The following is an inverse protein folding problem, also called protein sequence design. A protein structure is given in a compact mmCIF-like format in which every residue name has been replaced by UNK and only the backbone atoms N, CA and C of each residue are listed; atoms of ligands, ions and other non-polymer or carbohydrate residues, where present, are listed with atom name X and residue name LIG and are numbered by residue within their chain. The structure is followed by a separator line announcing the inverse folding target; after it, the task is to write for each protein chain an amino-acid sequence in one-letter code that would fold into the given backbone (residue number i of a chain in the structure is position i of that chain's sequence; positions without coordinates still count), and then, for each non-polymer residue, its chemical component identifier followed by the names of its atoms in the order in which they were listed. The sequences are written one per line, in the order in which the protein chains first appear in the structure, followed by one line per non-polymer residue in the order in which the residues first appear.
data_IF_738824939163
#
_entry.id   IF_738824939163
#
_cell.length_a   1.000
_cell.length_b   1.000
_cell.length_c   1.000
_cell.angle_alpha   90.00
_cell.angle_beta   90.00
_cell.angle_gamma   90.00
#
_symmetry.space_group_name_H-M   'P 1'
#
loop_
_entity.id
_entity.type
_entity.pdbx_description
1 polymer ?
#
# COMPACT_ATOMS: atom_id res chain seq x y z
N UNK A 1 -3.72 -15.44 -1.15
CA UNK A 1 -1.94 -15.18 -2.19
C UNK A 1 -1.82 -16.56 -1.79
N UNK A 2 -1.69 -17.34 -2.71
CA UNK A 2 -0.76 -18.63 -3.08
C UNK A 2 0.87 -18.21 -3.03
N UNK A 3 1.49 -19.07 -1.71
CA UNK A 3 2.54 -18.70 -2.10
C UNK A 3 3.59 -18.71 -3.15
N UNK A 4 3.13 -19.70 -4.25
CA UNK A 4 3.48 -19.62 -5.82
C UNK A 4 3.39 -18.21 -6.37
N UNK A 5 2.11 -17.39 -6.32
CA UNK A 5 1.90 -16.40 -7.01
C UNK A 5 2.76 -15.59 -6.73
N UNK A 6 3.27 -15.39 -5.33
CA UNK A 6 3.87 -14.50 -4.78
C UNK A 6 5.51 -14.52 -5.43
N UNK A 7 5.66 -15.39 -5.25
CA UNK A 7 7.25 -15.82 -5.76
C UNK A 7 7.13 -15.46 -7.01
N UNK A 8 6.17 -16.01 -7.98
CA UNK A 8 5.93 -15.42 -9.69
C UNK A 8 5.92 -13.93 -9.98
N UNK A 9 5.36 -13.11 -9.10
CA UNK A 9 5.24 -11.42 -9.04
C UNK A 9 6.99 -11.11 -8.48
N UNK A 10 7.78 -11.00 -8.01
CA UNK A 10 8.59 -11.82 -7.08
C UNK A 10 9.65 -11.48 -8.13
N UNK A 11 9.87 -12.46 -9.11
CA UNK A 11 10.56 -13.00 -9.85
C UNK A 11 10.51 -12.05 -11.34
N UNK A 12 9.10 -11.54 -11.34
CA UNK A 12 8.70 -10.78 -12.45
C UNK A 12 9.09 -9.11 -12.24
N UNK A 13 9.19 -9.16 -10.77
CA UNK A 13 9.97 -7.21 -10.74
C UNK A 13 11.89 -7.42 -10.52
N UNK A 14 11.99 -8.67 -10.62
CA UNK A 14 13.44 -8.60 -10.40
C UNK A 14 14.04 -8.69 -12.32
N UNK A 15 12.90 -9.39 -13.25
CA UNK A 15 13.03 -9.22 -14.43
C UNK A 15 13.08 -7.84 -15.37
N UNK A 16 12.30 -7.08 -14.54
CA UNK A 16 11.74 -6.06 -15.04
C UNK A 16 13.29 -5.06 -14.52
N UNK A 17 14.15 -5.27 -13.30
CA UNK A 17 14.67 -4.55 -13.10
C UNK A 17 14.63 -3.97 -11.77
N UNK A 18 13.16 -3.93 -11.19
CA UNK A 18 12.67 -3.09 -10.21
C UNK A 18 13.60 -3.61 -8.63
N UNK A 19 14.19 -2.69 -8.58
CA UNK A 19 14.55 -2.79 -6.71
C UNK A 19 14.06 -3.34 -5.88
N UNK A 20 13.62 -4.54 -5.03
CA UNK A 20 13.35 -4.86 -4.16
C UNK A 20 13.90 -5.85 -2.98
N UNK A 21 13.63 -5.90 -2.01
CA UNK A 21 14.31 -7.12 -1.10
C UNK A 21 13.07 -8.45 -1.35
N UNK A 22 13.23 -9.35 -1.95
CA UNK A 22 12.21 -10.38 -1.80
C UNK A 22 11.88 -10.81 -0.60
N UNK A 23 12.38 -10.78 0.58
CA UNK A 23 12.29 -11.73 1.94
C UNK A 23 11.74 -10.41 2.52
N UNK A 24 11.90 -9.11 2.38
CA UNK A 24 11.05 -7.83 2.99
C UNK A 24 9.47 -7.66 2.32
N UNK A 25 9.34 -8.42 1.31
CA UNK A 25 8.35 -8.21 0.87
C UNK A 25 7.09 -8.72 2.03
N UNK A 26 6.48 -7.77 2.47
CA UNK A 26 5.08 -8.24 2.95
C UNK A 26 3.80 -8.77 2.33
N UNK A 27 3.14 -7.59 1.24
CA UNK A 27 2.38 -7.49 0.19
C UNK A 27 2.96 -7.54 -1.03
N UNK A 28 2.36 -8.29 -2.19
CA UNK A 28 2.34 -8.11 -3.32
C UNK A 28 1.35 -8.34 -4.28
N UNK A 29 0.50 -7.14 -5.38
CA UNK A 29 -0.39 -7.88 -6.10
C UNK A 29 0.18 -7.56 -7.61
N UNK A 30 -0.61 -7.89 -9.18
CA UNK A 30 -0.58 -6.66 -9.97
C UNK A 30 -1.54 -6.23 -10.30
N UNK A 31 -2.05 -5.32 -10.59
CA UNK A 31 -3.26 -4.19 -11.08
C UNK A 31 -3.49 -5.28 -12.08
N UNK A 32 -4.70 -4.56 -12.40
CA UNK A 32 -5.73 -4.92 -14.00
C UNK A 32 -5.12 -4.55 -15.05
N UNK A 33 -3.98 -3.10 -15.06
CA UNK A 33 -3.27 -3.16 -15.94
C UNK A 33 -1.65 -3.45 -16.37
N UNK A 34 -1.67 -4.62 -15.39
CA UNK A 34 -0.16 -5.03 -14.95
C UNK A 34 0.78 -4.31 -14.55
N UNK A 35 0.42 -3.73 -13.48
CA UNK A 35 1.35 -3.07 -13.24
C UNK A 35 1.52 -4.19 -11.82
N UNK A 36 2.60 -4.35 -11.42
CA UNK A 36 2.99 -4.70 -9.82
C UNK A 36 3.42 -3.55 -8.87
N UNK A 37 2.20 -3.91 -8.01
CA UNK A 37 2.49 -2.88 -6.60
C UNK A 37 2.81 -3.85 -5.28
N UNK A 38 3.76 -3.23 -4.43
CA UNK A 38 4.24 -4.53 -3.02
C UNK A 38 4.31 -3.45 -2.33
N UNK A 39 4.22 -4.05 -1.03
CA UNK A 39 4.46 -3.32 0.24
C UNK A 39 5.79 -4.20 1.08
N UNK A 40 6.80 -3.50 1.19
CA UNK A 40 8.07 -4.21 2.16
C UNK A 40 8.16 -3.62 3.25
N UNK A 41 8.50 -4.49 4.64
CA UNK A 41 8.85 -3.86 5.84
C UNK A 41 8.94 -2.65 5.66
N UNK A 42 9.73 -1.97 4.79
CA UNK A 42 10.03 -1.00 4.57
C UNK A 42 11.13 -0.59 5.95
N UNK A 43 11.36 0.77 5.95
CA UNK A 43 12.75 1.33 7.42
C UNK A 43 11.39 2.73 8.17
N UNK A 44 12.09 2.71 9.51
CA UNK A 44 10.86 3.50 10.52
C UNK A 44 12.16 5.56 10.15
N UNK A 45 11.66 6.44 11.00
CA UNK A 45 12.27 7.47 10.98
C UNK A 45 11.87 8.29 10.07
N UNK A 46 12.41 9.72 10.22
CA UNK A 46 12.21 10.98 9.34
C UNK A 46 12.33 10.68 7.87
N UNK A 47 13.12 9.68 7.17
CA UNK A 47 13.25 9.32 6.05
C UNK A 47 12.63 7.94 5.59
N UNK A 48 11.56 7.79 6.26
CA UNK A 48 10.49 6.22 6.44
C UNK A 48 9.91 6.09 5.14
N UNK A 49 10.05 4.55 5.05
CA UNK A 49 9.09 3.97 3.97
C UNK A 49 8.51 2.88 4.45
N UNK A 50 7.25 2.44 3.47
CA UNK A 50 6.68 0.83 3.48
C UNK A 50 6.17 0.51 4.89
N UNK A 51 5.94 -0.50 5.81
CA UNK A 51 4.91 -1.01 6.49
C UNK A 51 5.18 0.12 7.92
N UNK A 52 6.88 -0.32 8.04
CA UNK A 52 7.31 0.41 9.35
C UNK A 52 6.84 1.84 9.42
N UNK A 53 6.95 2.71 8.67
CA UNK A 53 6.78 4.33 8.41
C UNK A 53 5.22 4.25 8.62
N UNK A 54 4.55 3.87 8.39
CA UNK A 54 2.92 3.64 8.23
C UNK A 54 2.38 3.31 9.64
N UNK A 55 2.78 2.52 10.32
CA UNK A 55 2.64 2.10 11.77
C UNK A 55 3.27 2.92 12.64
N UNK A 56 4.24 3.80 12.73
CA UNK A 56 5.16 4.57 13.03
C UNK A 56 4.24 5.80 13.41
N UNK A 57 3.60 6.38 12.35
CA UNK A 57 3.21 7.16 11.97
C UNK A 57 1.38 7.59 11.73
N UNK A 58 1.00 6.34 11.86
CA UNK A 58 -0.60 6.37 11.28
C UNK A 58 -1.33 5.09 11.58
N UNK A 59 -0.71 4.20 12.66
CA UNK A 59 -0.99 2.74 13.63
C UNK A 59 -2.14 3.31 14.12
N UNK A 60 -2.16 4.70 14.90
CA UNK A 60 -3.44 5.31 15.82
C UNK A 60 -4.67 5.52 15.03
N UNK A 61 -4.55 5.96 13.84
CA UNK A 61 -5.47 6.46 12.93
C UNK A 61 -6.60 5.17 12.27
N UNK A 62 -5.77 4.42 11.68
CA UNK A 62 -5.93 3.28 11.11
C UNK A 62 -7.05 2.55 12.32
N UNK A 63 -6.63 2.70 13.90
CA UNK A 63 -7.36 2.16 14.87
C UNK A 63 -8.53 2.69 15.45
N UNK A 64 -8.79 3.78 14.54
CA UNK A 64 -9.68 4.68 15.31
C UNK A 64 -10.92 4.76 14.32
N UNK A 65 -10.33 3.91 13.19
CA UNK A 65 -11.24 3.61 11.61
C UNK A 65 -11.70 1.82 12.43
N UNK A 66 -11.16 1.40 13.50
CA UNK A 66 -11.44 -0.26 13.31
C UNK A 66 -11.15 -0.84 12.28
N UNK A 67 -9.45 -0.50 12.25
CA UNK A 67 -8.54 -1.00 11.91
C UNK A 67 -7.26 -1.89 12.53
N UNK A 68 -7.01 -3.30 12.67
CA UNK A 68 -6.34 -3.43 14.02
C UNK A 68 -4.75 -3.82 12.50
N UNK A 69 -3.46 -3.65 13.83
CA UNK A 69 -2.32 -3.49 13.33
C UNK A 69 -1.72 -4.97 12.19
N UNK A 70 -2.28 -5.46 12.51
CA UNK A 70 -2.15 -6.51 11.28
C UNK A 70 -3.08 -6.34 10.01
N UNK A 71 -4.35 -5.93 9.91
CA UNK A 71 -4.94 -5.44 9.11
C UNK A 71 -4.52 -4.57 7.84
N UNK A 72 -3.40 -3.38 8.41
CA UNK A 72 -2.87 -2.47 8.07
C UNK A 72 -2.50 -2.67 6.45
N UNK A 73 -2.11 -3.74 6.53
CA UNK A 73 -1.48 -4.26 5.37
C UNK A 73 -2.25 -4.57 3.72
N UNK A 74 -3.35 -5.09 4.79
CA UNK A 74 -4.16 -5.85 3.91
C UNK A 74 -5.63 -4.73 3.05
N UNK A 75 -5.71 -3.71 4.08
CA UNK A 75 -6.43 -2.69 3.59
C UNK A 75 -5.58 -1.93 2.43
N UNK A 76 -4.69 -1.86 2.83
CA UNK A 76 -4.16 -0.53 1.67
C UNK A 76 -3.65 -1.78 0.21
N UNK A 77 -3.23 -2.41 0.72
CA UNK A 77 -3.44 -3.40 -0.79
C UNK A 77 -4.98 -3.58 -1.35
N UNK A 78 -6.19 -4.19 -0.60
CA UNK A 78 -7.16 -3.49 -1.40
C UNK A 78 -7.53 -2.90 -1.66
N UNK A 79 -7.08 -1.34 -1.23
CA UNK A 79 -7.51 -0.37 -1.61
C UNK A 79 -6.67 0.31 -2.89
N UNK A 80 -5.44 -0.05 -3.57
CA UNK A 80 -4.99 0.03 -4.21
C UNK A 80 -5.10 -0.96 -5.45
N UNK A 81 -6.19 -2.05 -4.91
CA UNK A 81 -6.07 -3.57 -6.12
C UNK A 81 -7.38 -3.12 -6.60
N UNK A 82 -8.50 -2.65 -5.57
CA UNK A 82 -9.92 -3.02 -6.22
C UNK A 82 -10.71 -1.40 -5.51
N UNK A 83 -9.62 -0.65 -4.99
CA UNK A 83 -10.30 0.51 -4.25
C UNK A 83 -10.98 1.36 -5.63
N UNK A 84 -12.12 2.27 -5.37
CA UNK A 84 -12.21 3.40 -6.40
C UNK A 84 -11.80 4.60 -5.78
N UNK A 85 -10.81 4.74 -7.00
CA UNK A 85 -9.70 6.03 -7.21
C UNK A 85 -11.17 7.49 -7.05
N UNK A 86 -10.92 8.18 -5.73
CA UNK A 86 -11.92 9.24 -5.81
C UNK A 86 -11.26 10.43 -5.74
N UNK A 87 -9.39 10.49 -5.70
CA UNK A 87 -8.51 11.71 -6.10
C UNK A 87 -7.62 11.72 -5.14
N UNK A 88 -6.93 13.11 -4.81
CA UNK A 88 -5.46 12.87 -4.31
C UNK A 88 -5.74 14.00 -2.98
N UNK A 89 -4.56 13.43 -2.28
CA UNK A 89 -4.40 13.89 -0.92
C UNK A 89 -3.03 14.76 -1.24
N UNK A 90 -2.96 16.00 -0.49
CA UNK A 90 -1.72 16.95 -0.60
C UNK A 90 -1.75 17.72 -1.91
N UNK A 91 -0.74 18.62 -2.17
CA UNK A 91 -0.67 19.89 -2.59
C UNK A 91 0.56 19.55 -3.40
N UNK A 92 1.30 18.80 -2.97
CA UNK A 92 2.78 18.30 -3.41
C UNK A 92 3.01 16.98 -4.26
N UNK A 93 3.55 17.28 -5.91
CA UNK A 93 3.48 15.74 -6.65
C UNK A 93 4.86 14.92 -6.41
N UNK A 94 4.86 13.87 -6.24
CA UNK A 94 3.52 13.42 -6.48
C UNK A 94 2.24 13.32 -5.22
N UNK A 95 1.64 13.93 -5.91
CA UNK A 95 0.22 13.40 -4.58
C UNK A 95 -0.21 12.32 -4.45
N UNK A 96 -0.54 11.98 -3.25
CA UNK A 96 -1.59 10.81 -2.47
C UNK A 96 -2.66 10.40 -3.08
N UNK A 97 -2.57 9.64 -4.02
CA UNK A 97 -4.20 8.89 -4.42
C UNK A 97 -5.33 8.52 -3.23
N UNK A 98 -6.36 9.17 -3.06
CA UNK A 98 -7.11 8.76 -2.06
C UNK A 98 -8.44 7.16 -3.07
N UNK A 99 -8.54 6.65 -1.98
CA UNK A 99 -9.29 5.25 -2.64
C UNK A 99 -10.69 5.19 -1.63
N UNK A 100 -11.48 4.67 -2.33
CA UNK A 100 -12.37 4.50 -1.67
C UNK A 100 -12.54 2.59 -1.59
N UNK A 101 -12.88 1.86 -0.21
CA UNK A 101 -12.28 0.39 -0.70
C UNK A 101 -13.70 0.09 0.71
N UNK A 102 -14.41 -1.08 0.58
CA UNK A 102 -15.29 -1.76 1.32
C UNK A 102 -14.16 -3.27 2.50
N UNK A 103 -14.01 -2.75 3.45
CA UNK A 103 -13.12 -3.42 4.14
C UNK A 103 -13.71 -4.08 5.32
N UNK A 104 -13.61 -5.36 5.84
CA UNK A 104 -14.55 -5.61 6.58
C UNK A 104 -15.69 -5.19 6.94
N UNK A 105 -16.76 -5.42 5.49
CA UNK A 105 -18.22 -4.45 5.74
C UNK A 105 -18.21 -3.60 5.61
N UNK A 106 -17.10 -2.45 5.91
CA UNK A 106 -17.18 -1.23 6.80
C UNK A 106 -15.97 -0.15 4.79
N UNK A 107 -16.63 0.62 4.60
CA UNK A 107 -16.09 1.46 4.16
C UNK A 107 -15.25 2.48 4.60
N UNK A 108 -14.00 1.98 3.85
CA UNK A 108 -12.85 2.95 4.32
C UNK A 108 -12.98 4.01 3.38
N UNK A 109 -11.84 4.65 3.47
CA UNK A 109 -10.83 5.79 2.74
C UNK A 109 -9.50 5.91 3.11
N UNK A 110 -8.78 5.10 2.25
CA UNK A 110 -7.20 4.95 2.36
C UNK A 110 -6.46 5.75 1.26
N UNK A 111 -5.53 6.74 1.85
CA UNK A 111 -4.40 7.60 0.91
C UNK A 111 -3.06 6.48 0.73
N UNK A 112 -2.73 6.56 -0.08
CA UNK A 112 -2.15 5.48 -0.45
C UNK A 112 -0.45 6.36 -1.40
N UNK A 113 0.74 6.68 -0.75
CA UNK A 113 1.58 6.39 -2.02
C UNK A 113 2.37 5.93 -2.30
N UNK A 114 2.26 5.36 -3.79
CA UNK A 114 2.60 4.14 -4.93
C UNK A 114 3.73 5.09 -5.70
N UNK A 115 5.00 4.40 -5.11
CA UNK A 115 6.31 4.81 -6.27
C UNK A 115 6.08 4.26 -7.65
N UNK A 116 6.72 5.34 -9.05
CA UNK A 116 6.51 4.88 -10.20
C UNK A 116 6.87 3.27 -10.56
N UNK A 117 7.54 2.38 -9.41
CA UNK A 117 8.27 1.37 -9.57
C UNK A 117 7.29 0.97 -9.32
N UNK A 118 5.89 1.21 -8.19
CA UNK A 118 4.94 0.08 -7.94
C UNK A 118 5.35 -0.11 -6.26
N UNK A 119 5.90 0.59 -5.05
CA UNK A 119 6.33 0.61 -3.77
C UNK A 119 5.72 1.45 -3.44
N UNK A 120 4.71 0.94 -2.25
CA UNK A 120 4.11 0.85 -1.87
C UNK A 120 4.84 2.51 -0.37
N UNK A 121 5.18 3.56 -0.62
CA UNK A 121 5.97 4.73 0.23
C UNK A 121 5.25 4.56 1.18
N UNK A 122 3.80 4.84 1.72
CA UNK A 122 3.18 5.18 2.92
C UNK A 122 1.62 5.06 2.70
N UNK A 123 0.69 5.28 3.60
CA UNK A 123 -0.09 5.34 3.28
C UNK A 123 -1.34 6.01 4.79
N UNK A 124 -2.32 6.31 4.78
CA UNK A 124 -2.89 6.69 5.95
C UNK A 124 -4.44 6.52 5.33
N UNK A 125 -5.46 6.35 6.84
CA UNK A 125 -6.28 7.13 6.20
C UNK A 125 -6.56 8.82 5.76
N UNK A 126 -7.98 8.49 4.73
CA UNK A 126 -8.28 9.96 4.45
C UNK A 126 -9.64 10.18 4.88
N UNK A 127 -10.15 11.33 4.59
CA UNK A 127 -10.99 11.96 4.55
C UNK A 127 -11.56 12.29 3.02
N UNK A 128 -13.09 11.96 2.85
CA UNK A 128 -13.40 12.37 1.52
C UNK A 128 -12.86 13.35 0.68
N UNK A 129 -12.11 13.71 0.00
CA UNK A 129 -11.51 14.74 -0.77
C UNK A 129 -12.27 16.24 -1.10
#
# INVERSE_FOLDING_TARGET
MDSAEKSALISELAQLGIKHTPEKIVKIAKQADGKIVFLEEGKPGKRGSGLLHILEKHQEDFAKRGISEDEIADVIMAAVISGMFLGYQGTVEPRREIYEVNFNGKKQYIAVTVGDNGYIVGANPASLP
#
